data_IF_880023503558
#
_entry.id   IF_880023503558
#
_cell.length_a   1.000
_cell.length_b   1.000
_cell.length_c   1.000
_cell.angle_alpha   90.00
_cell.angle_beta   90.00
_cell.angle_gamma   90.00
#
_symmetry.space_group_name_H-M   'P 1'
#
loop_
_entity.id
_entity.type
_entity.pdbx_description
1 polymer ?
#
# COMPACT_ATOMS: atom_id res chain seq x y z
N UNK A 1 31.88 11.17 55.01
CA UNK A 1 31.42 11.58 53.62
C UNK A 1 31.30 10.33 52.49
N UNK A 2 31.57 9.42 52.51
CA UNK A 2 31.62 8.58 50.74
C UNK A 2 29.98 7.81 50.92
N UNK A 3 29.56 7.67 51.90
CA UNK A 3 28.11 7.29 52.51
C UNK A 3 26.77 8.51 51.89
N UNK A 4 27.33 9.39 52.17
CA UNK A 4 26.60 10.97 51.62
C UNK A 4 26.37 10.59 50.13
N UNK A 5 27.50 10.23 49.67
CA UNK A 5 27.47 11.00 48.30
C UNK A 5 26.97 9.41 47.50
N UNK A 6 26.74 8.49 48.09
CA UNK A 6 25.87 7.70 47.53
C UNK A 6 24.52 7.36 47.94
N UNK A 7 24.22 7.81 48.48
CA UNK A 7 22.89 8.08 48.58
C UNK A 7 22.35 9.10 47.46
N UNK A 8 22.99 10.41 47.49
CA UNK A 8 22.80 11.14 46.28
C UNK A 8 22.82 10.32 44.90
N UNK A 9 23.32 9.82 44.57
CA UNK A 9 23.71 9.25 43.26
C UNK A 9 22.42 8.23 42.83
N UNK A 10 21.59 7.67 44.31
CA UNK A 10 20.64 6.82 43.93
C UNK A 10 19.15 7.77 43.69
N UNK A 11 19.14 8.74 44.36
CA UNK A 11 17.89 9.91 44.40
C UNK A 11 18.37 10.15 42.32
N UNK A 12 19.12 10.54 42.20
CA UNK A 12 19.58 11.35 41.25
C UNK A 12 19.04 10.03 40.13
N UNK A 13 19.13 8.82 40.02
CA UNK A 13 19.17 7.91 38.96
C UNK A 13 17.21 7.78 39.17
N UNK A 14 16.82 7.90 40.33
CA UNK A 14 15.24 7.38 40.39
C UNK A 14 14.41 9.17 39.94
N UNK A 15 14.76 10.06 39.67
CA UNK A 15 14.05 11.32 39.16
C UNK A 15 14.27 10.62 37.84
N UNK A 16 15.14 10.71 37.09
CA UNK A 16 15.34 10.99 36.19
C UNK A 16 14.64 9.84 35.15
N UNK A 17 14.08 8.33 35.72
CA UNK A 17 13.38 7.44 35.32
C UNK A 17 11.85 7.81 35.15
N UNK A 18 11.46 8.38 36.55
CA UNK A 18 9.80 8.79 36.30
C UNK A 18 9.83 9.99 35.22
N UNK A 19 10.39 10.89 34.86
CA UNK A 19 10.31 11.53 33.69
C UNK A 19 9.94 11.90 32.46
N UNK A 20 10.74 10.26 32.14
CA UNK A 20 11.21 9.88 30.75
C UNK A 20 9.65 9.05 30.39
N UNK A 21 8.86 8.66 31.66
CA UNK A 21 7.81 7.87 31.84
C UNK A 21 6.66 8.53 31.26
N UNK A 22 6.25 9.69 31.68
CA UNK A 22 5.26 10.48 32.18
C UNK A 22 5.42 11.17 30.18
N UNK A 23 6.12 11.45 30.04
CA UNK A 23 6.33 12.30 28.40
C UNK A 23 5.73 11.11 27.45
N UNK A 24 6.25 9.74 27.67
CA UNK A 24 5.38 9.00 26.37
C UNK A 24 4.21 8.03 26.42
N UNK A 25 3.09 9.20 27.69
CA UNK A 25 2.03 8.45 27.68
C UNK A 25 0.96 9.39 27.40
N UNK A 26 1.65 10.56 26.86
CA UNK A 26 0.14 11.55 26.23
C UNK A 26 1.23 12.48 24.89
N UNK A 27 0.86 11.21 24.03
CA UNK A 27 0.20 12.17 22.57
C UNK A 27 -0.29 10.59 21.32
N UNK A 28 -1.18 10.14 21.71
CA UNK A 28 -2.14 9.30 20.89
C UNK A 28 -3.23 9.79 21.17
N UNK A 29 -4.00 10.49 20.95
CA UNK A 29 -5.95 10.42 20.84
C UNK A 29 -6.33 11.73 19.81
N UNK A 30 -5.74 11.10 18.54
CA UNK A 30 -6.84 11.85 17.36
C UNK A 30 -7.10 11.01 16.57
N UNK A 31 -8.43 11.25 16.17
CA UNK A 31 -9.87 10.72 15.17
C UNK A 31 -9.43 9.33 15.16
N UNK A 32 -9.85 8.20 15.19
CA UNK A 32 -10.37 7.10 14.35
C UNK A 32 -11.23 7.56 13.56
N UNK A 33 -11.02 7.80 12.10
CA UNK A 33 -11.80 7.98 10.78
C UNK A 33 -12.63 6.29 10.69
N UNK A 34 -13.57 6.53 9.97
CA UNK A 34 -14.61 5.23 9.81
C UNK A 34 -13.39 4.43 8.57
N UNK A 35 -12.56 4.88 7.80
CA UNK A 35 -11.66 4.38 6.88
C UNK A 35 -10.71 3.86 7.34
N UNK A 36 -10.60 3.89 8.82
CA UNK A 36 -9.13 3.32 9.33
C UNK A 36 -9.67 2.25 9.76
N UNK A 37 -10.95 1.48 10.65
CA UNK A 37 -11.26 0.51 10.73
C UNK A 37 -11.13 -0.77 9.74
N UNK A 38 -11.90 -0.78 8.88
CA UNK A 38 -11.86 -1.10 7.55
C UNK A 38 -10.30 -1.86 6.98
N UNK A 39 -9.29 -0.50 7.36
CA UNK A 39 -7.98 -1.02 6.90
C UNK A 39 -7.17 -1.65 7.57
N UNK A 40 -7.62 -1.41 9.13
CA UNK A 40 -6.66 -1.91 10.19
C UNK A 40 -7.27 -3.85 9.95
N UNK A 41 -8.73 -4.03 9.97
CA UNK A 41 -8.85 -5.23 9.83
C UNK A 41 -8.56 -5.93 8.59
N UNK A 42 -8.50 -5.32 7.24
CA UNK A 42 -7.59 -5.50 5.82
C UNK A 42 -5.95 -6.02 6.19
N UNK A 43 -5.54 -5.15 7.07
CA UNK A 43 -3.88 -5.49 7.18
C UNK A 43 -3.89 -6.18 8.73
N UNK A 44 -4.77 -6.57 9.26
CA UNK A 44 -4.57 -7.27 10.45
C UNK A 44 -4.83 -8.85 9.81
N UNK A 45 -5.39 -9.01 9.10
CA UNK A 45 -5.33 -10.26 7.90
C UNK A 45 -4.15 -10.56 7.73
N UNK A 46 -3.33 -9.86 6.83
CA UNK A 46 -2.25 -10.23 5.92
C UNK A 46 -1.31 -10.16 7.42
N UNK A 47 -1.01 -9.11 8.22
CA UNK A 47 -0.31 -9.45 9.28
C UNK A 47 0.11 -10.48 10.31
N UNK A 48 -0.97 -11.46 9.99
CA UNK A 48 -1.02 -12.76 11.04
C UNK A 48 -0.48 -14.08 10.63
N UNK A 49 -0.20 -13.95 9.70
CA UNK A 49 0.04 -15.34 8.64
C UNK A 49 1.60 -14.60 7.87
N UNK A 50 3.18 -16.18 7.86
CA UNK A 50 4.08 -15.54 7.12
C UNK A 50 3.16 -16.43 5.39
N UNK A 51 2.11 -15.83 5.11
CA UNK A 51 0.97 -16.22 4.15
C UNK A 51 1.89 -15.25 2.67
N UNK A 52 2.22 -16.42 1.92
CA UNK A 52 2.62 -15.48 0.68
C UNK A 52 1.41 -15.21 -0.12
N UNK A 53 1.73 -13.54 -0.28
CA UNK A 53 0.75 -12.50 -0.98
C UNK A 53 0.33 -13.47 -2.74
N UNK A 54 -0.77 -13.36 -3.09
CA UNK A 54 -1.21 -13.75 -4.05
C UNK A 54 -1.54 -12.78 -4.64
N UNK A 55 -2.24 -12.63 -5.83
CA UNK A 55 -3.09 -11.98 -6.42
C UNK A 55 -4.54 -12.15 -6.16
N UNK A 56 -4.60 -13.57 -6.12
CA UNK A 56 -5.69 -14.13 -5.76
C UNK A 56 -6.77 -13.62 -4.34
N UNK A 57 -5.98 -13.43 -3.35
CA UNK A 57 -6.16 -13.28 -2.27
C UNK A 57 -6.74 -11.62 -1.67
N UNK A 58 -6.48 -10.49 -3.37
CA UNK A 58 -6.46 -9.24 -3.09
C UNK A 58 -7.97 -9.17 -4.50
N UNK A 59 -8.86 -7.83 -3.91
CA UNK A 59 -9.34 -7.32 -5.33
C UNK A 59 -8.37 -6.04 -5.70
N UNK A 60 -8.56 -5.60 -6.74
CA UNK A 60 -7.78 -4.64 -7.30
C UNK A 60 -7.77 -3.15 -5.75
N UNK A 61 -8.61 -2.91 -5.30
CA UNK A 61 -8.91 -2.09 -4.20
C UNK A 61 -7.76 -1.84 -3.53
N UNK A 62 -7.61 -3.33 -2.98
CA UNK A 62 -6.87 -4.04 -1.47
C UNK A 62 -5.49 -4.26 -2.22
N UNK A 63 -5.01 -4.54 -3.42
CA UNK A 63 -4.19 -4.16 -4.25
C UNK A 63 -2.78 -3.16 -4.18
N UNK A 64 -4.42 -1.92 -4.93
CA UNK A 64 -3.50 -0.83 -4.58
C UNK A 64 -3.34 -0.24 -3.59
N UNK A 65 -4.65 -0.53 -2.51
CA UNK A 65 -4.35 0.00 -0.96
C UNK A 65 -2.66 -0.52 -0.28
N UNK A 66 -2.66 -1.96 -0.33
CA UNK A 66 -1.42 -2.43 -0.22
C UNK A 66 0.18 -1.94 -0.67
N UNK A 67 -0.05 -1.52 -1.40
CA UNK A 67 0.97 -1.04 -2.50
C UNK A 67 1.35 0.59 -2.17
N UNK A 68 0.27 1.31 -1.63
CA UNK A 68 0.53 2.71 -1.56
C UNK A 68 0.68 2.37 0.08
N UNK A 69 0.55 1.86 1.20
CA UNK A 69 0.71 1.22 2.77
C UNK A 69 2.07 1.11 2.68
N UNK A 70 2.82 0.04 1.97
CA UNK A 70 4.39 -0.36 1.35
C UNK A 70 4.84 0.55 1.65
N UNK A 71 4.45 1.46 0.58
CA UNK A 71 5.88 2.71 -0.15
C UNK A 71 6.13 3.16 1.21
N UNK A 72 7.41 3.83 1.21
CA UNK A 72 8.51 4.15 1.84
C UNK A 72 9.16 5.74 1.12
N UNK A 73 9.14 6.59 0.89
CA UNK A 73 9.61 7.55 0.47
C UNK A 73 11.63 7.72 0.78
N UNK A 74 11.47 7.22 2.26
CA UNK A 74 13.22 6.72 2.04
C UNK A 74 13.80 5.79 1.73
N UNK A 75 12.85 4.46 1.20
CA UNK A 75 13.61 3.80 0.39
C UNK A 75 14.10 3.58 -0.65
N UNK A 76 14.91 3.20 -1.35
CA UNK A 76 15.39 3.51 -2.41
C UNK A 76 14.78 2.33 -3.50
N UNK A 77 14.53 1.14 -2.58
CA UNK A 77 13.60 0.15 -3.83
C UNK A 77 12.08 -0.34 -3.16
N UNK A 78 11.09 0.24 -3.66
CA UNK A 78 9.52 0.38 -2.95
C UNK A 78 9.28 -0.73 -4.40
N UNK A 79 8.88 -2.11 -3.90
CA UNK A 79 8.49 -3.13 -4.33
C UNK A 79 7.56 -3.77 -3.47
N UNK A 80 6.65 -4.76 -3.91
CA UNK A 80 5.52 -5.54 -3.33
C UNK A 80 6.06 -7.07 -4.22
N UNK A 81 6.39 -8.25 -3.50
CA UNK A 81 6.82 -9.21 -3.90
C UNK A 81 5.21 -10.02 -3.65
N UNK A 82 4.92 -10.44 -4.98
CA UNK A 82 3.54 -10.79 -5.35
C UNK A 82 3.66 -12.81 -6.01
N UNK A 83 3.36 -14.16 -5.19
CA UNK A 83 3.46 -15.48 -5.87
C UNK A 83 2.37 -15.17 -6.71
N UNK A 84 2.81 -15.80 -8.13
CA UNK A 84 1.77 -16.37 -8.72
C UNK A 84 0.51 -15.48 -9.60
N UNK A 85 -0.12 -16.18 -10.37
CA UNK A 85 -0.75 -15.26 -11.46
C UNK A 85 -2.00 -14.76 -10.80
N UNK A 86 -2.11 -13.23 -11.37
CA UNK A 86 -3.64 -13.04 -11.61
C UNK A 86 -4.75 -14.14 -12.30
N UNK A 87 -5.77 -13.84 -11.05
CA UNK A 87 -7.11 -14.84 -12.03
C UNK A 87 -7.57 -14.23 -13.40
N UNK A 88 -8.48 -15.07 -13.88
CA UNK A 88 -9.17 -14.71 -15.26
C UNK A 88 -10.09 -14.03 -14.75
N UNK A 89 -10.40 -12.97 -15.43
CA UNK A 89 -11.30 -12.24 -14.97
C UNK A 89 -11.47 -11.56 -13.44
N UNK A 90 -9.78 -11.60 -13.10
CA UNK A 90 -9.76 -10.73 -11.82
C UNK A 90 -10.35 -9.42 -10.98
N UNK A 91 -10.58 -8.55 -12.43
CA UNK A 91 -11.51 -7.15 -12.21
C UNK A 91 -12.86 -7.58 -12.10
N UNK A 92 -13.82 -7.17 -11.02
CA UNK A 92 -15.07 -7.14 -11.58
C UNK A 92 -16.09 -5.99 -11.53
N UNK A 93 -17.13 -6.09 -12.22
CA UNK A 93 -18.14 -4.51 -12.38
C UNK A 93 -17.67 -3.80 -11.47
N UNK A 94 -18.16 -4.37 -9.99
CA UNK A 94 -18.13 -3.45 -8.85
C UNK A 94 -16.15 -2.81 -8.61
N UNK A 95 -15.74 -2.92 -9.11
CA UNK A 95 -13.98 -2.56 -8.65
C UNK A 95 -13.88 -1.06 -9.87
N UNK A 96 -14.76 -1.18 -10.78
CA UNK A 96 -14.57 -0.36 -12.25
C UNK A 96 -14.82 1.25 -11.10
N UNK A 97 -15.86 1.55 -10.81
CA UNK A 97 -15.89 2.63 -10.36
C UNK A 97 -15.22 3.38 -9.40
N UNK A 98 -14.34 2.17 -8.67
CA UNK A 98 -13.38 2.80 -7.99
C UNK A 98 -12.74 3.08 -8.57
N UNK A 99 -11.36 1.88 -9.49
CA UNK A 99 -10.76 2.52 -10.45
C UNK A 99 -10.69 3.47 -11.34
N UNK A 100 -12.00 3.73 -11.81
CA UNK A 100 -12.06 4.96 -12.70
C UNK A 100 -11.42 6.68 -11.48
N UNK A 101 -12.17 6.34 -10.35
CA UNK A 101 -11.83 7.53 -9.42
C UNK A 101 -10.51 7.87 -9.36
N UNK A 102 -9.79 7.10 -9.38
CA UNK A 102 -8.08 6.41 -8.65
C UNK A 102 -7.30 6.34 -9.94
N UNK A 103 -7.26 6.41 -11.35
CA UNK A 103 -7.00 6.53 -12.75
C UNK A 103 -6.20 7.32 -12.92
N UNK A 104 -6.40 8.71 -12.62
CA UNK A 104 -5.49 9.72 -12.58
C UNK A 104 -4.99 10.64 -11.63
N UNK A 105 -4.57 9.69 -10.31
CA UNK A 105 -4.09 9.62 -9.28
C UNK A 105 -2.37 9.60 -9.44
N UNK A 106 -1.63 10.63 -9.36
CA UNK A 106 0.02 10.34 -9.28
C UNK A 106 0.64 10.00 -8.35
N UNK A 107 -0.02 9.91 -7.20
CA UNK A 107 0.43 9.39 -5.90
C UNK A 107 1.45 7.95 -5.84
N UNK A 108 2.56 8.30 -5.72
CA UNK A 108 3.31 7.24 -5.72
C UNK A 108 3.10 5.98 -4.75
N UNK A 109 3.35 5.20 -5.30
CA UNK A 109 3.10 3.75 -4.44
C UNK A 109 4.30 2.71 -4.72
N UNK A 110 4.60 1.42 -4.14
CA UNK A 110 5.60 0.55 -4.61
C UNK A 110 5.48 -0.12 -5.78
N UNK A 111 6.21 -0.64 -6.66
CA UNK A 111 5.94 -1.56 -7.76
C UNK A 111 5.51 -3.45 -7.45
N UNK A 112 5.39 -3.63 -8.50
CA UNK A 112 5.06 -4.77 -8.55
C UNK A 112 6.11 -5.86 -9.34
N UNK A 113 6.59 -6.77 -8.21
CA UNK A 113 7.78 -7.73 -8.41
C UNK A 113 6.71 -9.16 -7.78
N UNK A 114 7.19 -9.98 -9.32
CA UNK A 114 7.03 -11.23 -9.40
C UNK A 114 7.89 -12.01 -8.09
N UNK A 115 7.47 -12.89 -7.45
CA UNK A 115 8.35 -13.68 -6.55
C UNK A 115 9.21 -14.17 -7.18
N UNK A 116 9.68 -14.60 -8.34
CA UNK A 116 10.70 -15.15 -8.92
C UNK A 116 11.35 -14.38 -9.26
N UNK A 117 11.38 -13.25 -9.65
CA UNK A 117 12.09 -11.90 -10.11
C UNK A 117 13.28 -11.96 -9.89
N UNK A 118 14.44 -11.69 -10.74
CA UNK A 118 15.58 -11.18 -10.49
C UNK A 118 15.83 -10.24 -10.99
N UNK A 119 14.78 -9.04 -11.48
CA UNK A 119 15.12 -7.25 -11.82
C UNK A 119 14.93 -6.69 -10.84
N UNK A 120 15.40 -5.29 -10.36
CA UNK A 120 14.93 -4.71 -9.08
C UNK A 120 14.97 -3.45 -10.34
N UNK A 121 13.44 -3.02 -10.26
CA UNK A 121 13.95 -1.24 -10.54
C UNK A 121 13.73 -0.42 -9.13
N UNK A 122 14.17 -0.10 -9.74
CA UNK A 122 14.66 1.72 -8.80
C UNK A 122 13.71 2.57 -8.92
N UNK A 123 12.80 2.50 -9.67
CA UNK A 123 11.54 4.01 -10.12
C UNK A 123 10.21 3.50 -9.33
N UNK A 124 9.83 3.89 -8.83
CA UNK A 124 8.33 4.16 -7.98
C UNK A 124 7.09 4.33 -9.20
N UNK A 125 6.30 3.11 -8.97
CA UNK A 125 4.79 3.10 -9.49
C UNK A 125 3.86 4.26 -9.21
N UNK A 126 3.03 4.63 -10.17
CA UNK A 126 1.90 5.48 -9.84
C UNK A 126 0.52 4.98 -9.83
N UNK A 127 -0.24 5.01 -8.52
CA UNK A 127 -1.47 4.13 -7.94
C UNK A 127 -2.51 4.56 -9.53
N UNK A 128 -2.60 6.25 -10.03
CA UNK A 128 -3.59 5.98 -11.76
C UNK A 128 -2.82 4.85 -12.77
N UNK A 129 -1.06 4.38 -12.36
CA UNK A 129 -0.72 3.20 -13.66
C UNK A 129 -1.48 1.94 -13.17
N UNK A 130 -1.83 1.71 -11.43
CA UNK A 130 -2.32 0.02 -11.79
C UNK A 130 -3.54 0.35 -12.31
N UNK A 131 -4.10 1.27 -11.55
CA UNK A 131 -5.92 1.27 -12.39
C UNK A 131 -5.82 1.60 -13.56
N UNK A 132 -4.79 2.43 -14.06
CA UNK A 132 -5.16 1.85 -16.03
C UNK A 132 -4.93 0.38 -16.73
N UNK A 133 -3.96 -0.42 -16.14
CA UNK A 133 -3.87 -1.36 -16.23
C UNK A 133 -5.31 -2.27 -15.97
N UNK A 134 -5.84 -2.20 -14.96
CA UNK A 134 -6.80 -3.54 -14.32
C UNK A 134 -7.89 -2.88 -15.30
N UNK A 135 -8.56 -1.46 -15.39
CA UNK A 135 -9.42 -0.94 -16.09
C UNK A 135 -9.08 -1.25 -17.51
N UNK A 136 -7.80 -1.81 -17.97
CA UNK A 136 -7.74 -2.28 -19.61
C UNK A 136 -7.98 -3.58 -19.70
N UNK A 137 -7.98 -4.56 -18.62
CA UNK A 137 -8.18 -5.62 -18.84
C UNK A 137 -9.10 -6.16 -18.66
N UNK A 138 -9.99 -5.20 -18.03
CA UNK A 138 -11.60 -5.31 -17.67
C UNK A 138 -12.12 -5.04 -19.10
N UNK A 139 -11.69 -3.60 -19.94
CA UNK A 139 -12.66 -3.33 -20.91
C UNK A 139 -12.35 -4.25 -22.34
N UNK A 140 -10.87 -4.66 -22.19
CA UNK A 140 -10.41 -5.84 -23.20
C UNK A 140 -10.64 -7.37 -23.00
N UNK A 141 -11.09 -7.67 -21.91
CA UNK A 141 -11.70 -8.87 -21.47
C UNK A 141 -9.89 -9.61 -21.44
N UNK A 142 -9.25 -9.44 -20.75
CA UNK A 142 -7.66 -10.20 -20.93
C UNK A 142 -7.57 -10.27 -19.43
N UNK A 143 -6.87 -11.19 -19.25
CA UNK A 143 -5.63 -11.45 -17.79
C UNK A 143 -5.14 -10.15 -17.90
N UNK A 144 -5.06 -9.76 -16.60
CA UNK A 144 -3.35 -8.82 -16.26
C UNK A 144 -2.21 -9.48 -16.44
N UNK A 145 -1.28 -8.71 -17.03
CA UNK A 145 0.12 -9.03 -17.07
C UNK A 145 1.09 -7.63 -17.01
N UNK A 146 1.29 -8.15 -15.49
CA UNK A 146 2.51 -7.18 -15.00
C UNK A 146 4.14 -7.64 -15.45
N UNK A 147 4.32 -8.36 -16.05
CA UNK A 147 5.56 -8.97 -16.37
C UNK A 147 6.22 -9.71 -14.92
N UNK A 148 6.78 -9.51 -15.29
CA UNK A 148 8.11 -10.09 -13.69
C UNK A 148 8.56 -9.02 -13.04
N UNK A 149 8.31 -7.97 -13.56
CA UNK A 149 8.30 -6.18 -12.41
C UNK A 149 7.60 -5.49 -13.13
N UNK A 150 7.22 -4.44 -12.33
CA UNK A 150 6.49 -3.51 -13.11
C UNK A 150 6.28 -2.11 -12.41
N UNK A 151 6.45 -0.93 -12.85
CA UNK A 151 6.39 0.47 -12.08
C UNK A 151 5.72 1.23 -13.00
N UNK A 152 4.09 0.70 -13.04
CA UNK A 152 3.15 1.36 -14.18
C UNK A 152 2.85 3.13 -13.78
N UNK A 153 2.92 4.00 -14.76
CA UNK A 153 2.59 5.17 -14.55
C UNK A 153 1.80 5.63 -15.52
N UNK A 154 1.03 6.84 -14.96
CA UNK A 154 -0.35 7.18 -16.06
C UNK A 154 0.43 7.31 -17.07
N UNK A 155 -0.63 7.07 -18.22
CA UNK A 155 -0.70 7.61 -19.60
C UNK A 155 -1.86 8.25 -19.71
N UNK A 156 -1.92 9.17 -20.73
CA UNK A 156 -2.66 10.28 -20.49
C UNK A 156 -3.41 9.53 -22.01
N UNK A 157 -3.06 8.99 -23.01
CA UNK A 157 -3.77 8.10 -23.90
C UNK A 157 -4.59 7.86 -23.48
N UNK A 158 -4.23 6.62 -22.57
CA UNK A 158 -5.17 5.57 -21.96
C UNK A 158 -6.58 6.18 -21.48
N UNK A 159 -6.07 7.24 -19.72
CA UNK A 159 -7.05 7.74 -19.76
C UNK A 159 -8.11 8.20 -20.76
N UNK A 160 -7.41 9.14 -21.46
CA UNK A 160 -8.84 9.52 -22.63
C UNK A 160 -9.72 8.27 -23.29
N UNK A 161 -9.03 6.93 -23.52
CA UNK A 161 -10.11 6.16 -24.12
C UNK A 161 -10.77 5.39 -23.10
N UNK A 162 -10.05 5.38 -21.83
CA UNK A 162 -10.91 4.38 -21.03
C UNK A 162 -12.45 5.34 -20.71
N UNK A 163 -11.81 6.90 -20.43
CA UNK A 163 -13.04 7.41 -19.88
C UNK A 163 -14.27 8.16 -20.91
N UNK A 164 -13.94 7.91 -22.54
CA UNK A 164 -14.81 7.36 -23.83
C UNK A 164 -15.38 6.32 -23.64
N UNK A 165 -14.73 5.38 -23.18
CA UNK A 165 -15.36 3.88 -22.98
C UNK A 165 -16.42 4.15 -21.45
N UNK A 166 -16.52 4.64 -20.55
CA UNK A 166 -16.98 4.93 -19.37
C UNK A 166 -18.34 4.96 -19.98
N UNK A 167 -18.06 6.28 -20.59
CA UNK A 167 -19.30 7.13 -20.66
C UNK A 167 -20.04 6.73 -22.02
N UNK A 168 -19.62 5.93 -22.60
CA UNK A 168 -20.41 5.17 -23.57
C UNK A 168 -21.36 3.98 -23.31
N UNK A 169 -20.46 3.83 -22.18
CA UNK A 169 -21.24 2.17 -21.30
C UNK A 169 -22.10 2.95 -19.95
N UNK A 170 -22.39 4.22 -19.88
CA UNK A 170 -23.37 4.63 -18.59
C UNK A 170 -24.39 4.88 -19.92
N UNK A 171 -24.80 5.22 -20.95
CA UNK A 171 -25.25 5.54 -21.87
C UNK A 171 -26.56 4.77 -21.91
#
# INVERSE_FOLDING_TARGET
MKKVILSLIIILTLSAGGYLFYTFKGNNKEKKSLSTLSIEELTSNVKKNHTILSPKDLDPKSFILLFKEKYNKKSPLNFVSILGDFPDNWVQPKDVEYLISVMNSKEKCCGYMNFFSSTLLTENAEVGGFAIIFLNSYISHTKINLGSNSNPKIDKESIKKIEDWYRNTKK
#
